data_IF_656820657179
#
_entry.id   IF_656820657179
#
_cell.length_a   1.000
_cell.length_b   1.000
_cell.length_c   1.000
_cell.angle_alpha   90.00
_cell.angle_beta   90.00
_cell.angle_gamma   90.00
#
_symmetry.space_group_name_H-M   'P 1'
#
loop_
_entity.id
_entity.type
_entity.pdbx_description
1 polymer ?
#
# COMPACT_ATOMS: atom_id res chain seq x y z
N UNK A 1 -23.26 15.58 6.11
CA UNK A 1 -23.10 14.76 5.31
C UNK A 1 -21.21 14.66 5.26
N UNK A 2 -20.60 13.48 5.90
CA UNK A 2 -19.57 13.25 5.35
C UNK A 2 -19.54 13.15 3.81
N UNK A 3 -18.34 13.82 3.19
CA UNK A 3 -17.98 13.58 2.11
C UNK A 3 -17.42 12.60 1.33
N UNK A 4 -18.15 11.03 0.46
CA UNK A 4 -17.37 10.14 0.53
C UNK A 4 -15.71 10.47 -0.30
N UNK A 5 -15.23 10.36 0.95
CA UNK A 5 -13.32 10.65 0.34
C UNK A 5 -13.23 9.50 -0.46
N UNK A 6 -12.39 9.45 -1.62
CA UNK A 6 -11.55 8.11 -1.89
C UNK A 6 -11.17 7.14 -1.32
N UNK A 7 -11.26 6.30 -0.97
CA UNK A 7 -11.35 4.45 0.05
C UNK A 7 -10.58 3.37 -0.84
N UNK A 8 -8.92 3.75 -0.95
CA UNK A 8 -8.23 2.67 -1.91
C UNK A 8 -8.75 1.28 -1.03
N UNK A 9 -8.86 0.42 -2.22
CA UNK A 9 -9.63 -1.06 -2.26
C UNK A 9 -8.66 -2.16 -2.13
N UNK A 10 -7.28 -1.73 -3.32
CA UNK A 10 -6.54 -2.48 -3.53
C UNK A 10 -5.10 -2.00 -4.33
N UNK A 11 -3.87 -1.99 -4.00
CA UNK A 11 -3.23 -1.75 -5.04
C UNK A 11 -1.68 -2.70 -5.26
N UNK A 12 -1.74 -2.23 -6.78
CA UNK A 12 -0.72 -3.83 -6.99
C UNK A 12 0.12 -2.86 -7.90
N UNK A 13 1.46 -3.05 -7.35
CA UNK A 13 2.88 -2.22 -7.56
C UNK A 13 3.73 -3.20 -8.54
N UNK A 14 4.05 -3.39 -9.62
CA UNK A 14 5.06 -3.74 -10.33
C UNK A 14 6.46 -2.71 -10.56
N UNK A 15 7.41 -3.36 -11.11
CA UNK A 15 8.86 -2.84 -11.06
C UNK A 15 8.89 -1.94 -10.15
N UNK A 16 8.73 -1.64 -8.86
CA UNK A 16 9.31 -0.63 -8.29
C UNK A 16 10.42 -1.43 -7.37
N UNK A 17 11.66 -0.57 -7.50
CA UNK A 17 13.43 -0.91 -7.00
C UNK A 17 12.68 -1.24 -5.18
N UNK A 18 11.94 -0.46 -4.55
CA UNK A 18 11.81 -0.49 -3.49
C UNK A 18 11.18 -1.59 -2.70
N UNK A 19 9.83 -2.17 -3.68
CA UNK A 19 9.48 -3.35 -3.62
C UNK A 19 10.32 -4.90 -3.70
N UNK A 20 11.14 -4.27 -4.80
CA UNK A 20 12.18 -5.78 -5.23
C UNK A 20 13.34 -5.70 -4.43
N UNK A 21 14.10 -4.66 -3.93
CA UNK A 21 15.56 -4.73 -3.25
C UNK A 21 14.98 -4.82 -1.83
N UNK A 22 13.87 -3.98 -1.13
CA UNK A 22 13.29 -4.56 0.00
C UNK A 22 12.37 -5.45 0.13
N UNK A 23 11.53 -6.32 -0.82
CA UNK A 23 11.02 -7.53 -0.59
C UNK A 23 10.86 -8.73 -0.93
N UNK A 24 12.03 -8.41 -1.91
CA UNK A 24 12.75 -9.79 -2.81
C UNK A 24 11.69 -10.35 -3.95
N UNK A 25 10.03 -9.09 -4.23
CA UNK A 25 9.02 -9.51 -5.00
C UNK A 25 9.48 -8.73 -6.28
N UNK A 26 8.78 -9.08 -7.62
CA UNK A 26 9.01 -8.44 -8.60
C UNK A 26 7.59 -7.11 -8.36
N UNK A 27 6.39 -7.82 -7.85
CA UNK A 27 4.91 -7.59 -7.93
C UNK A 27 4.40 -7.49 -6.11
N UNK A 28 4.14 -6.44 -5.64
CA UNK A 28 3.52 -6.23 -4.70
C UNK A 28 2.09 -6.27 -4.67
N UNK A 29 1.03 -7.52 -4.39
CA UNK A 29 -0.44 -7.47 -4.77
C UNK A 29 -1.49 -7.13 -3.18
N UNK A 30 -2.16 -6.13 -2.92
CA UNK A 30 -2.56 -6.11 -1.77
C UNK A 30 -4.01 -5.69 -2.20
N UNK A 31 -4.97 -6.95 -1.31
CA UNK A 31 -6.33 -6.46 -1.50
C UNK A 31 -6.48 -5.70 0.12
N UNK A 32 -6.58 -4.22 0.13
CA UNK A 32 -6.36 -3.85 1.60
C UNK A 32 -7.86 -4.00 2.27
N UNK A 33 -8.88 -4.30 1.41
CA UNK A 33 -10.39 -4.72 2.54
C UNK A 33 -9.89 -5.82 3.13
N UNK A 34 -9.58 -6.84 2.56
CA UNK A 34 -9.35 -7.97 3.57
C UNK A 34 -7.96 -7.56 4.52
N UNK A 35 -7.11 -7.61 4.24
CA UNK A 35 -6.23 -6.63 5.54
C UNK A 35 -6.34 -5.87 6.45
N UNK A 36 -7.27 -4.75 6.13
CA UNK A 36 -7.85 -3.58 7.19
C UNK A 36 -8.99 -3.95 7.76
N UNK A 37 -9.61 -5.36 7.09
CA UNK A 37 -11.23 -5.26 7.94
C UNK A 37 -12.08 -3.97 8.30
N UNK A 38 -12.43 -3.96 9.59
CA UNK A 38 -12.79 -2.80 10.41
C UNK A 38 -12.41 -1.91 10.88
N UNK A 39 -10.63 -1.91 10.70
CA UNK A 39 -9.96 -1.16 11.73
C UNK A 39 -9.72 0.59 10.98
N UNK A 40 -9.85 0.89 12.30
CA UNK A 40 -9.77 2.62 11.96
C UNK A 40 -8.58 3.14 11.42
N UNK A 41 -7.25 2.23 12.32
CA UNK A 41 -6.36 2.48 11.87
C UNK A 41 -5.53 1.86 11.36
N UNK A 42 -4.59 1.83 10.55
CA UNK A 42 -3.69 0.51 10.08
C UNK A 42 -2.22 0.80 10.28
N UNK A 43 -1.25 0.28 10.94
CA UNK A 43 0.20 0.21 10.63
C UNK A 43 0.83 -0.12 9.46
N UNK A 44 1.88 0.68 8.90
CA UNK A 44 2.51 0.03 8.33
C UNK A 44 4.36 -0.37 8.81
N UNK A 45 4.91 -1.31 8.90
CA UNK A 45 5.54 -1.93 10.13
C UNK A 45 6.50 -2.45 8.80
N UNK A 46 7.84 -2.18 9.44
CA UNK A 46 9.07 -3.32 9.01
C UNK A 46 10.07 -2.48 9.26
N UNK A 47 11.72 -2.77 8.73
CA UNK A 47 13.02 -2.09 8.86
C UNK A 47 13.12 -1.36 7.80
N UNK A 48 13.89 -0.39 7.84
CA UNK A 48 14.12 0.52 6.66
C UNK A 48 14.75 -0.51 5.73
N UNK A 49 13.84 0.69 4.24
CA UNK A 49 14.11 -0.10 2.98
C UNK A 49 13.54 -1.30 2.88
N UNK A 50 12.55 -1.83 3.81
CA UNK A 50 11.21 -2.65 3.14
C UNK A 50 10.21 -1.98 2.02
N UNK A 51 10.58 -0.80 1.36
CA UNK A 51 9.36 -0.61 0.39
C UNK A 51 7.76 -0.05 1.08
N UNK A 52 8.44 0.04 2.77
CA UNK A 52 6.76 1.36 3.17
C UNK A 52 6.60 2.75 2.06
N UNK A 53 8.21 3.29 2.58
CA UNK A 53 7.55 4.95 1.46
C UNK A 53 6.72 4.66 0.47
N UNK A 54 7.85 3.55 -0.40
CA UNK A 54 6.97 3.48 -2.13
C UNK A 54 5.78 2.79 -1.74
N UNK A 55 5.20 1.95 -0.84
CA UNK A 55 3.67 1.73 -1.08
C UNK A 55 2.52 3.17 -0.67
N UNK A 56 2.84 3.35 0.32
CA UNK A 56 2.47 4.73 1.02
C UNK A 56 2.57 5.83 -0.35
N UNK A 57 3.60 6.25 -0.58
CA UNK A 57 3.42 7.27 -2.30
C UNK A 57 2.97 6.79 -3.48
N UNK A 58 2.16 5.51 -3.29
CA UNK A 58 1.43 4.58 -4.19
C UNK A 58 -0.21 4.99 -3.89
N UNK A 59 -0.24 4.81 -2.24
CA UNK A 59 -1.55 4.76 -1.65
C UNK A 59 -2.51 5.77 -1.91
N UNK A 60 -2.72 6.26 -3.22
CA UNK A 60 -3.38 7.44 -3.37
C UNK A 60 -3.77 7.25 -4.86
N UNK A 61 -5.06 7.79 -5.57
CA UNK A 61 -5.20 7.84 -6.90
C UNK A 61 -4.85 7.87 -7.86
N UNK A 62 -4.59 7.26 -9.23
CA UNK A 62 -3.83 7.78 -10.09
C UNK A 62 -4.13 9.03 -10.72
N UNK A 63 -4.05 9.97 -11.26
CA UNK A 63 -3.95 11.29 -11.46
C UNK A 63 -4.19 11.51 -13.14
#
# INVERSE_FOLDING_TARGET
>A
MRGQGYVPHSIVLTGFKGIRSGLGRETLDLDLDAITGDAALVAIGGTNGRGKTTLMDNLHPLC
#
